data_IF_287196954807
#
_entry.id   IF_287196954807
#
_cell.length_a   1.000
_cell.length_b   1.000
_cell.length_c   1.000
_cell.angle_alpha   90.00
_cell.angle_beta   90.00
_cell.angle_gamma   90.00
#
_symmetry.space_group_name_H-M   'P 1'
#
loop_
_entity.id
_entity.type
_entity.pdbx_description
1 polymer ?
#
# COMPACT_ATOMS: atom_id res chain seq x y z
N UNK A 1 -2.40 -10.76 -0.40
CA UNK A 1 -2.97 -9.98 -1.74
C UNK A 1 -1.84 -9.34 -2.13
N UNK A 2 -1.10 -9.39 -3.57
CA UNK A 2 0.04 -8.73 -4.05
C UNK A 2 -0.62 -7.20 -4.35
N UNK A 3 0.15 -6.32 -4.42
CA UNK A 3 0.09 -4.55 -4.65
C UNK A 3 1.38 -4.26 -5.04
N UNK A 4 1.22 -3.56 -6.87
CA UNK A 4 2.03 -2.79 -7.74
C UNK A 4 2.34 -1.51 -7.09
N UNK A 5 3.19 -0.67 -6.31
CA UNK A 5 3.84 0.36 -6.54
C UNK A 5 4.90 1.51 -7.15
N UNK A 6 4.09 2.20 -8.21
CA UNK A 6 5.21 2.67 -9.21
C UNK A 6 6.98 3.24 -9.33
N UNK A 7 6.69 3.31 -7.78
CA UNK A 7 7.71 4.97 -6.94
C UNK A 7 8.26 3.54 -5.93
N UNK A 8 9.44 2.64 -6.92
CA UNK A 8 10.15 2.15 -5.79
C UNK A 8 10.54 2.41 -4.58
N UNK A 9 11.14 4.02 -4.43
CA UNK A 9 11.42 4.67 -3.14
C UNK A 9 10.73 4.89 -1.86
N UNK A 10 8.87 4.34 -2.16
CA UNK A 10 7.95 4.50 -1.94
C UNK A 10 7.61 2.69 -0.91
N UNK A 11 8.52 1.98 -1.26
CA UNK A 11 7.85 0.89 -1.13
C UNK A 11 7.64 0.41 0.56
N UNK A 12 9.20 0.64 0.91
CA UNK A 12 9.83 0.46 2.53
C UNK A 12 8.65 1.44 3.25
N UNK A 13 8.49 2.56 2.83
CA UNK A 13 7.82 3.10 3.80
C UNK A 13 6.36 2.77 3.86
N UNK A 14 5.61 2.19 2.30
CA UNK A 14 4.54 1.48 2.48
C UNK A 14 4.20 0.28 3.56
N UNK A 15 5.36 -0.28 3.26
CA UNK A 15 5.43 -1.82 4.31
C UNK A 15 5.44 -1.27 5.54
N UNK A 16 6.68 -0.35 6.00
CA UNK A 16 6.39 0.13 7.49
C UNK A 16 5.10 0.50 7.99
N UNK A 17 4.44 1.27 6.67
CA UNK A 17 2.89 2.06 7.13
C UNK A 17 1.93 0.76 6.88
N UNK A 18 2.12 -0.33 6.57
CA UNK A 18 0.97 -1.43 6.59
C UNK A 18 1.33 -2.72 8.13
N UNK A 19 2.72 -2.41 7.96
CA UNK A 19 2.84 -3.22 9.39
C UNK A 19 3.02 -2.19 10.79
N UNK A 20 2.83 -1.16 10.63
CA UNK A 20 2.12 -0.33 11.77
C UNK A 20 0.78 -0.01 11.49
N UNK A 21 -0.09 -0.85 10.60
CA UNK A 21 -1.37 -0.85 10.86
C UNK A 21 -1.96 -2.20 11.12
N UNK A 22 -0.67 -2.72 11.39
CA UNK A 22 -0.97 -4.28 11.92
C UNK A 22 -1.23 -5.71 10.77
N UNK A 23 -0.94 -5.23 9.74
CA UNK A 23 -1.30 -5.93 8.66
C UNK A 23 0.41 -6.39 8.11
N UNK A 24 0.23 -8.37 7.89
CA UNK A 24 1.42 -8.54 7.20
C UNK A 24 2.02 -7.73 6.11
N UNK A 25 2.87 -7.24 6.01
CA UNK A 25 3.62 -6.78 4.51
C UNK A 25 4.75 -7.29 4.36
N UNK A 26 5.33 -7.87 2.78
CA UNK A 26 6.17 -8.08 2.97
C UNK A 26 6.67 -7.46 1.13
N UNK A 27 7.89 -7.17 0.82
CA UNK A 27 8.58 -6.39 -0.21
C UNK A 27 8.47 -7.73 -1.11
N UNK A 28 8.40 -7.94 -2.33
CA UNK A 28 8.78 -9.07 -2.84
C UNK A 28 9.96 -8.72 -4.40
N UNK A 29 9.16 -7.33 -4.70
CA UNK A 29 10.18 -6.95 -5.41
C UNK A 29 10.70 -5.52 -5.50
N UNK A 30 10.96 -4.71 -6.58
CA UNK A 30 11.66 -3.11 -6.60
C UNK A 30 10.31 -2.46 -6.69
N UNK A 31 9.02 -3.35 -6.94
CA UNK A 31 7.63 -2.74 -7.55
C UNK A 31 6.58 -3.26 -6.73
N UNK A 32 7.27 -4.16 -5.76
CA UNK A 32 5.79 -5.42 -5.17
C UNK A 32 6.07 -5.69 -4.28
N UNK A 33 4.40 -5.44 -3.06
CA UNK A 33 4.37 -5.95 -1.94
C UNK A 33 3.19 -6.71 -2.15
N UNK A 34 3.67 -7.98 -1.61
CA UNK A 34 2.61 -8.86 -0.92
C UNK A 34 1.93 -8.44 0.68
N UNK A 35 1.14 -8.03 0.72
CA UNK A 35 0.20 -8.00 1.75
C UNK A 35 -1.25 -8.80 2.40
N UNK A 36 -1.38 -9.30 3.53
CA UNK A 36 -2.19 -10.03 4.26
C UNK A 36 -2.95 -8.84 5.49
N UNK A 37 -4.04 -8.90 5.27
CA UNK A 37 -5.07 -8.71 6.23
C UNK A 37 -5.73 -9.61 7.39
N UNK A 38 -4.75 -9.78 8.67
CA UNK A 38 -5.22 -10.29 9.71
C UNK A 38 -6.90 -10.22 10.11
N UNK A 39 -7.56 -11.68 10.07
CA UNK A 39 -8.95 -11.56 10.77
C UNK A 39 -9.80 -10.89 9.32
N UNK A 40 -9.83 -10.85 8.25
CA UNK A 40 -10.60 -10.83 7.01
C UNK A 40 -11.46 -12.27 6.94
N UNK A 41 -12.88 -12.53 6.89
CA UNK A 41 -13.42 -13.26 6.62
C UNK A 41 -13.64 -13.64 5.27
N UNK A 42 -12.99 -13.03 4.45
CA UNK A 42 -13.34 -13.08 2.83
C UNK A 42 -11.97 -12.29 2.19
N UNK A 43 -11.53 -12.95 1.30
CA UNK A 43 -10.67 -12.54 -0.33
C UNK A 43 -11.27 -10.76 -0.62
N UNK A 44 -12.43 -10.81 -0.84
CA UNK A 44 -13.14 -9.38 -0.96
C UNK A 44 -12.99 -8.31 0.44
N UNK A 45 -13.04 -8.48 1.75
CA UNK A 45 -13.06 -8.24 2.62
C UNK A 45 -11.49 -7.63 2.95
N UNK A 46 -10.54 -8.53 2.52
CA UNK A 46 -9.20 -8.37 1.99
C UNK A 46 -9.01 -7.17 1.29
N UNK A 47 -9.43 -7.11 0.46
CA UNK A 47 -8.94 -6.02 -0.64
C UNK A 47 -9.39 -4.94 -0.33
N UNK A 48 -11.08 -4.54 0.11
CA UNK A 48 -11.60 -3.30 0.54
C UNK A 48 -10.75 -2.66 1.42
N UNK A 49 -10.46 -3.60 2.63
CA UNK A 49 -9.34 -2.93 3.58
C UNK A 49 -7.84 -2.25 3.53
N UNK A 50 -7.72 -3.37 2.11
CA UNK A 50 -6.19 -2.83 1.40
C UNK A 50 -6.39 -1.24 1.10
N UNK A 51 -7.57 -1.71 0.32
CA UNK A 51 -8.24 -0.30 -0.83
C UNK A 51 -8.31 0.96 0.46
N UNK A 52 -8.71 1.00 1.75
CA UNK A 52 -8.45 1.74 2.41
C UNK A 52 -6.89 2.55 2.77
N UNK A 53 -6.48 1.07 3.17
CA UNK A 53 -5.24 1.88 3.96
C UNK A 53 -4.36 2.34 2.78
N UNK A 54 -4.24 1.88 1.15
CA UNK A 54 -3.57 2.56 0.25
C UNK A 54 -3.98 3.46 -0.36
N UNK A 55 -5.38 4.21 -0.13
CA UNK A 55 -6.05 5.37 -0.36
C UNK A 55 -5.35 6.50 1.17
N UNK A 56 -5.41 5.84 2.26
CA UNK A 56 -4.93 6.65 3.79
C UNK A 56 -3.29 7.01 3.03
N UNK A 57 -2.60 6.22 3.09
CA UNK A 57 -1.16 6.41 2.51
C UNK A 57 -1.09 7.22 1.51
N UNK A 58 -1.83 6.88 0.53
CA UNK A 58 -1.80 7.91 -1.27
C UNK A 58 -2.56 9.51 -0.58
N UNK A 59 -2.99 9.53 0.58
CA UNK A 59 -3.48 11.05 0.95
C UNK A 59 -2.28 11.72 1.57
N UNK A 60 -1.81 10.88 2.65
CA UNK A 60 -0.46 11.52 3.13
C UNK A 60 0.20 11.73 2.58
N UNK A 61 0.83 11.18 1.50
CA UNK A 61 2.04 11.27 0.27
C UNK A 61 1.31 12.39 -0.57
N UNK A 62 0.55 12.49 -0.67
CA UNK A 62 -0.12 13.54 -2.11
C UNK A 62 0.43 14.53 -1.50
N UNK A 63 -0.01 15.06 0.04
CA UNK A 63 0.05 16.11 0.38
C UNK A 63 1.56 16.25 0.91
N UNK A 64 2.23 15.64 1.18
CA UNK A 64 3.80 15.85 0.54
C UNK A 64 4.36 15.90 -0.81
N UNK A 65 3.70 15.30 -1.83
CA UNK A 65 3.89 15.56 -3.18
C UNK A 65 2.99 16.40 -3.62
N UNK A 66 2.23 17.49 -3.03
CA UNK A 66 2.17 18.88 -3.55
C UNK A 66 2.96 20.01 -3.67
N UNK A 67 4.47 19.39 -3.15
CA UNK A 67 5.67 20.49 -3.31
C UNK A 67 7.02 19.43 -4.93
N UNK A 68 6.21 18.36 -4.93
CA UNK A 68 6.94 17.62 -6.40
C UNK A 68 6.44 16.41 -6.83
N UNK A 69 5.25 16.82 -8.05
CA UNK A 69 4.35 16.10 -8.47
C UNK A 69 5.11 15.01 -8.98
N UNK A 70 4.09 13.89 -8.79
CA UNK A 70 3.66 12.90 -9.50
C UNK A 70 2.63 11.79 -9.10
N UNK A 71 2.17 11.58 -10.22
CA UNK A 71 0.62 10.56 -9.82
C UNK A 71 1.41 9.12 -9.98
N UNK A 72 0.24 8.54 -8.95
CA UNK A 72 0.50 6.97 -9.54
C UNK A 72 -0.19 5.64 -8.40
N UNK A 73 -0.99 4.97 -8.43
CA UNK A 73 -0.61 3.49 -8.36
C UNK A 73 -2.20 2.79 -8.90
N UNK A 74 -2.16 1.72 -10.09
CA UNK A 74 -3.23 1.02 -10.02
C UNK A 74 -3.13 -0.10 -9.53
N UNK A 75 -4.30 -0.68 -9.04
CA UNK A 75 -4.69 -2.00 -8.29
C UNK A 75 -5.04 -2.79 -9.47
N UNK A 76 -4.62 -4.37 -9.62
CA UNK A 76 -4.84 -4.84 -10.46
C UNK A 76 -5.69 -6.67 -8.80
#
# INVERSE_FOLDING_TARGET
MQISIDNPDRLDDFVGFLRAGGCFALRLDDSTVEAIVPQVASPLSERRELGVYLKSWQSAHRRAASTAGDALAVAV
#
